data_IF_323876013625
#
_entry.id   IF_323876013625
#
_cell.length_a   1.000
_cell.length_b   1.000
_cell.length_c   1.000
_cell.angle_alpha   90.00
_cell.angle_beta   90.00
_cell.angle_gamma   90.00
#
_symmetry.space_group_name_H-M   'P 1'
#
loop_
_entity.id
_entity.type
_entity.pdbx_description
1 polymer ?
#
# COMPACT_ATOMS: atom_id res chain seq x y z
N UNK A 1 0.84 17.33 -12.35
CA UNK A 1 0.42 16.29 -11.42
C UNK A 1 -0.10 16.79 -10.07
N UNK A 2 -1.20 15.85 -9.42
CA UNK A 2 -0.97 15.70 -8.40
C UNK A 2 -0.91 14.73 -7.48
N UNK A 3 -0.86 14.72 -6.49
CA UNK A 3 -0.13 13.79 -5.26
C UNK A 3 -1.35 13.85 -4.16
N UNK A 4 -1.75 12.45 -3.93
CA UNK A 4 -2.67 12.07 -2.65
C UNK A 4 -1.73 11.66 -2.26
N UNK A 5 -1.14 11.76 -0.58
CA UNK A 5 -0.69 10.93 0.44
C UNK A 5 -1.15 10.34 1.25
N UNK A 6 -1.07 8.55 1.34
CA UNK A 6 -2.27 7.84 1.88
C UNK A 6 -1.38 7.54 3.37
N UNK A 7 -1.59 7.26 4.56
CA UNK A 7 -0.86 6.29 5.47
C UNK A 7 -1.81 4.92 5.71
N UNK A 8 -1.29 4.32 4.97
CA UNK A 8 -1.98 2.44 5.24
C UNK A 8 -0.99 2.05 6.89
N UNK A 9 -1.93 1.94 7.89
CA UNK A 9 -1.54 1.40 9.22
C UNK A 9 -2.14 -0.27 8.85
N UNK A 10 -1.23 -1.07 9.21
CA UNK A 10 -1.26 -2.49 9.32
C UNK A 10 -1.88 -3.05 11.21
N UNK A 11 -2.24 -3.92 11.25
CA UNK A 11 -2.83 -3.87 13.08
C UNK A 11 -0.83 -4.74 13.44
N UNK A 12 -1.03 -4.77 14.73
CA UNK A 12 -0.01 -4.79 15.31
C UNK A 12 0.38 -6.49 15.29
N UNK A 13 -0.54 -7.25 14.56
CA UNK A 13 -0.47 -8.90 14.92
C UNK A 13 -1.00 -9.29 13.36
N UNK A 14 0.07 -9.44 12.68
CA UNK A 14 -0.54 -10.10 11.41
C UNK A 14 -0.42 -11.51 11.00
N UNK A 15 -1.43 -12.14 10.91
CA UNK A 15 -1.24 -13.74 10.66
C UNK A 15 -1.37 -13.87 9.26
N UNK A 16 -0.23 -14.12 8.56
CA UNK A 16 -0.63 -14.43 6.99
C UNK A 16 -0.80 -13.08 6.26
N UNK A 17 -0.25 -12.87 5.08
CA UNK A 17 -0.73 -11.31 4.05
C UNK A 17 -1.81 -11.32 3.62
N UNK A 18 -1.92 -9.81 3.62
CA UNK A 18 -3.34 -9.39 3.51
C UNK A 18 -3.33 -8.51 2.35
N UNK A 19 -4.24 -8.11 1.96
CA UNK A 19 -4.97 -7.13 0.50
C UNK A 19 -5.77 -6.60 1.30
N UNK A 20 -5.20 -4.99 1.38
CA UNK A 20 -5.93 -4.10 1.50
C UNK A 20 -6.89 -3.04 0.18
N UNK A 21 -8.01 -2.82 0.13
CA UNK A 21 -8.42 -2.18 -1.05
C UNK A 21 -8.80 -1.14 -0.84
N UNK A 22 -8.20 -0.09 -1.42
CA UNK A 22 -9.09 1.52 -1.07
C UNK A 22 -9.75 2.00 -2.80
N UNK A 23 -10.61 2.73 -2.37
CA UNK A 23 -11.21 3.53 -3.42
C UNK A 23 -10.93 5.13 -3.41
N UNK A 24 -10.52 5.82 -4.13
CA UNK A 24 -10.44 7.41 -4.17
C UNK A 24 -11.12 7.78 -5.25
N UNK A 25 -11.69 9.00 -5.02
CA UNK A 25 -12.48 9.94 -5.57
C UNK A 25 -11.47 11.25 -6.11
N UNK A 26 -11.22 11.45 -7.46
CA UNK A 26 -10.89 12.57 -7.59
C UNK A 26 -10.83 13.76 -8.28
N UNK A 27 -12.43 13.87 -8.25
CA UNK A 27 -13.22 14.65 -8.98
C UNK A 27 -12.62 16.26 -8.23
N UNK A 28 -12.82 17.22 -8.52
CA UNK A 28 -12.83 17.39 -9.97
C UNK A 28 -11.64 17.16 -11.23
N UNK A 29 -10.46 16.67 -10.41
CA UNK A 29 -9.11 15.99 -11.77
C UNK A 29 -9.69 14.95 -12.75
N UNK A 30 -9.74 15.29 -13.82
CA UNK A 30 -9.43 13.61 -14.60
C UNK A 30 -8.36 12.91 -14.69
N UNK A 31 -8.62 11.34 -14.88
CA UNK A 31 -7.48 10.76 -14.73
C UNK A 31 -6.99 10.20 -15.75
N UNK A 32 -5.20 10.20 -16.62
CA UNK A 32 -5.06 9.25 -17.58
C UNK A 32 -4.54 8.29 -17.03
N UNK A 33 -3.62 8.26 -15.76
CA UNK A 33 -2.66 7.59 -15.48
C UNK A 33 -2.56 7.37 -13.96
N UNK A 34 -2.26 6.65 -13.34
CA UNK A 34 -2.09 6.39 -12.02
C UNK A 34 -0.67 5.82 -11.52
N UNK A 35 0.27 6.23 -10.71
CA UNK A 35 1.44 5.56 -10.35
C UNK A 35 1.50 5.88 -8.77
N UNK A 36 1.60 4.80 -8.09
CA UNK A 36 1.83 4.51 -6.79
C UNK A 36 3.15 4.35 -6.60
N UNK A 37 3.56 4.95 -5.48
CA UNK A 37 4.99 4.81 -4.84
C UNK A 37 5.29 4.38 -3.29
N UNK A 38 5.68 3.80 -3.08
CA UNK A 38 5.46 3.69 -1.75
C UNK A 38 6.76 4.48 -0.94
N UNK A 39 6.37 5.33 0.22
CA UNK A 39 7.08 6.12 0.55
C UNK A 39 7.56 5.90 2.11
N UNK A 40 8.79 5.47 2.59
CA UNK A 40 8.67 4.85 3.79
C UNK A 40 8.28 3.34 4.06
N UNK A 41 9.75 2.80 4.84
CA UNK A 41 9.21 1.33 4.86
C UNK A 41 9.28 1.01 6.55
N UNK A 42 8.48 1.13 7.32
CA UNK A 42 8.48 0.40 8.64
C UNK A 42 8.77 -0.86 8.85
N UNK A 43 9.70 -1.58 8.92
CA UNK A 43 10.27 -2.97 8.95
C UNK A 43 9.51 -3.55 10.39
N UNK A 44 8.80 -4.80 9.77
CA UNK A 44 8.14 -5.95 11.03
C UNK A 44 9.06 -6.45 10.87
N UNK A 45 10.20 -6.63 11.73
CA UNK A 45 10.41 -8.01 12.19
C UNK A 45 10.16 -9.17 12.59
N UNK A 46 10.05 -9.91 12.61
CA UNK A 46 9.80 -11.76 12.72
C UNK A 46 11.12 -12.04 13.90
N UNK A 47 10.95 -12.48 15.32
CA UNK A 47 12.00 -12.52 16.02
C UNK A 47 12.85 -13.80 14.99
N UNK A 48 12.39 -14.38 14.88
CA UNK A 48 12.95 -15.78 14.06
C UNK A 48 14.08 -15.66 12.56
N UNK A 49 14.31 -14.19 12.13
CA UNK A 49 14.50 -14.30 10.57
C UNK A 49 15.40 -12.49 10.92
N UNK A 50 16.60 -12.31 11.18
CA UNK A 50 16.91 -10.99 11.86
C UNK A 50 16.88 -9.87 10.61
N UNK A 51 17.64 -9.25 10.43
CA UNK A 51 17.42 -7.53 10.33
C UNK A 51 16.92 -7.48 8.78
N UNK A 52 17.15 -8.48 7.84
CA UNK A 52 16.77 -8.28 6.56
C UNK A 52 15.73 -8.91 5.86
N UNK A 53 14.26 -8.99 7.06
CA UNK A 53 13.16 -9.51 6.55
C UNK A 53 12.40 -8.26 6.01
N UNK A 54 12.32 -8.33 4.17
CA UNK A 54 11.63 -7.02 3.88
C UNK A 54 10.37 -7.57 3.69
N UNK A 55 9.49 -7.17 4.15
CA UNK A 55 8.02 -7.57 4.08
C UNK A 55 7.57 -6.74 2.70
N UNK A 56 7.76 -7.59 1.71
CA UNK A 56 7.02 -7.07 0.15
C UNK A 56 5.76 -6.42 0.50
N UNK A 57 5.61 -5.04 0.19
CA UNK A 57 4.17 -4.35 -0.54
C UNK A 57 4.46 -4.36 -1.47
N UNK A 58 3.01 -5.12 -2.34
CA UNK A 58 2.84 -5.01 -3.65
C UNK A 58 1.87 -3.84 -3.84
N UNK A 59 1.51 -3.03 -4.71
CA UNK A 59 0.56 -1.81 -4.59
C UNK A 59 0.69 -2.19 -6.39
N UNK A 60 -1.07 -2.43 -6.80
CA UNK A 60 -1.67 -2.06 -8.03
C UNK A 60 -2.71 -1.48 -7.67
N UNK A 61 -2.74 -0.54 -8.85
CA UNK A 61 -3.72 0.44 -9.30
C UNK A 61 -4.61 0.01 -10.49
N UNK A 62 -6.29 0.53 -10.25
CA UNK A 62 -7.02 0.48 -11.22
C UNK A 62 -7.71 1.55 -11.08
N UNK A 63 -8.02 2.37 -12.93
CA UNK A 63 -8.82 3.12 -12.67
C UNK A 63 -10.25 2.16 -13.49
N UNK A 64 -11.04 2.61 -12.61
CA UNK A 64 -12.63 2.52 -12.64
C UNK A 64 -13.14 3.34 -13.66
N UNK A 65 -13.42 4.25 -13.45
CA UNK A 65 -13.40 5.73 -14.28
C UNK A 65 -13.02 7.03 -14.18
N UNK A 66 -13.03 7.79 -15.28
CA UNK A 66 -11.93 8.87 -15.13
C UNK A 66 -12.23 10.19 -14.12
N UNK A 67 -12.65 9.65 -12.67
CA UNK A 67 -12.47 10.16 -11.28
C UNK A 67 -12.28 9.14 -10.58
N UNK A 68 -12.37 8.51 -10.82
CA UNK A 68 -12.13 6.82 -9.54
C UNK A 68 -10.71 6.24 -9.95
N UNK A 69 -10.68 5.69 -8.69
CA UNK A 69 -9.17 4.66 -8.62
C UNK A 69 -8.87 3.90 -7.76
N UNK A 70 -9.12 2.25 -8.00
CA UNK A 70 -9.31 1.35 -7.11
C UNK A 70 -7.81 1.09 -6.37
N UNK A 71 -7.15 1.34 -5.42
CA UNK A 71 -5.66 0.74 -5.08
C UNK A 71 -5.90 -0.41 -4.34
N UNK A 72 -4.88 -1.42 -4.71
CA UNK A 72 -4.87 -2.89 -4.03
C UNK A 72 -3.57 -2.80 -3.34
N UNK A 73 -3.42 -2.62 -2.08
CA UNK A 73 -2.20 -2.83 -1.34
C UNK A 73 -2.29 -4.25 -0.23
N UNK A 74 -1.05 -4.97 -1.12
CA UNK A 74 -0.77 -6.44 -0.23
C UNK A 74 0.36 -6.23 0.20
N UNK A 75 0.00 -7.16 1.85
CA UNK A 75 1.13 -6.99 2.85
C UNK A 75 1.78 -8.62 2.89
N UNK A 76 2.78 -8.94 2.45
CA UNK A 76 3.20 -9.48 3.61
C UNK A 76 3.11 -11.06 2.60
N UNK A 77 3.45 -12.61 3.18
CA UNK A 77 3.50 -13.92 2.55
C UNK A 77 2.26 -14.36 3.81
N UNK A 78 1.46 -14.97 2.78
CA UNK A 78 0.64 -15.85 3.62
C UNK A 78 0.63 -16.70 4.89
N UNK A 79 2.28 -16.89 4.25
CA UNK A 79 2.49 -18.34 5.16
C UNK A 79 3.74 -18.14 6.53
N UNK A 80 3.14 -16.37 7.25
CA UNK A 80 4.23 -16.12 8.02
C UNK A 80 3.42 -15.05 8.75
N UNK A 81 3.89 -15.23 9.85
CA UNK A 81 3.26 -13.69 11.29
C UNK A 81 4.10 -12.61 11.05
N UNK A 82 3.27 -11.65 11.15
CA UNK A 82 4.00 -10.35 11.51
C UNK A 82 3.92 -10.20 12.79
N UNK A 83 4.69 -9.65 13.87
CA UNK A 83 4.36 -9.74 15.21
C UNK A 83 4.72 -8.09 15.58
N UNK A 84 4.82 -7.55 14.27
CA UNK A 84 5.71 -6.11 14.65
C UNK A 84 4.65 -5.06 13.84
N UNK A 85 4.44 -4.00 13.85
CA UNK A 85 3.72 -2.89 13.24
C UNK A 85 4.25 -2.52 11.99
N UNK A 86 3.96 -2.79 10.96
CA UNK A 86 4.51 -2.28 9.71
C UNK A 86 3.13 -0.96 9.24
N UNK A 87 3.65 0.12 9.40
CA UNK A 87 3.36 1.13 8.59
C UNK A 87 3.95 1.95 7.44
N UNK A 88 3.20 1.91 6.49
CA UNK A 88 3.57 2.05 5.11
C UNK A 88 2.87 3.87 4.61
N UNK A 89 4.07 4.58 4.02
CA UNK A 89 2.90 5.89 3.21
C UNK A 89 3.08 5.64 2.04
N UNK A 90 2.28 5.75 1.32
CA UNK A 90 1.99 5.17 0.17
C UNK A 90 1.65 6.75 -0.72
N UNK A 91 2.28 6.97 -1.76
CA UNK A 91 2.04 8.43 -2.63
C UNK A 91 1.59 7.95 -3.99
N UNK A 92 0.29 8.46 -4.44
CA UNK A 92 -0.32 8.22 -5.52
C UNK A 92 -0.57 9.33 -6.39
N UNK A 93 0.52 9.57 -7.17
CA UNK A 93 0.85 10.49 -8.59
C UNK A 93 -0.40 10.24 -9.47
N UNK A 94 -1.10 11.19 -9.52
CA UNK A 94 -2.48 11.30 -10.30
C UNK A 94 -1.83 11.78 -11.55
N UNK A 95 -1.98 11.37 -12.73
CA UNK A 95 -1.67 12.25 -14.04
C UNK A 95 -2.64 12.26 -15.14
N UNK A 96 -3.04 13.34 -15.61
CA UNK A 96 -3.72 13.80 -16.19
C UNK A 96 -3.21 13.77 -18.03
#
# INVERSE_FOLDING_TARGET
MNIITDSVRFPEELSGGRIITKTFNTYPIRLSKVVAALQGIDYGFSDDEGQFFRCTIDIKTQIINIYQIKVFITFGLRSKNFDKRTDATINYILLF
#
